data_IF_640907963549
#
_entry.id   IF_640907963549
#
_cell.length_a   1.000
_cell.length_b   1.000
_cell.length_c   1.000
_cell.angle_alpha   90.00
_cell.angle_beta   90.00
_cell.angle_gamma   90.00
#
_symmetry.space_group_name_H-M   'P 1'
#
loop_
_entity.id
_entity.type
_entity.pdbx_description
1 polymer ?
#
# COMPACT_ATOMS: atom_id res chain seq x y z
N UNK A 1 -21.59 -6.32 -2.32
CA UNK A 1 -20.66 -5.59 -1.39
C UNK A 1 -20.04 -6.65 -0.10
N UNK A 2 -18.85 -6.98 -0.19
CA UNK A 2 -17.88 -7.51 0.74
C UNK A 2 -17.35 -6.94 1.87
N UNK A 3 -17.18 -7.25 3.09
CA UNK A 3 -15.86 -6.47 4.58
C UNK A 3 -15.25 -5.48 3.58
N UNK A 4 -14.54 -6.23 2.85
CA UNK A 4 -13.47 -5.91 2.18
C UNK A 4 -13.83 -4.33 1.32
N UNK A 5 -14.74 -4.28 0.96
CA UNK A 5 -15.35 -2.98 0.43
C UNK A 5 -15.65 -1.69 1.43
N UNK A 6 -16.27 -2.33 2.44
CA UNK A 6 -16.47 -1.27 3.83
C UNK A 6 -14.86 -0.78 3.94
N UNK A 7 -13.57 -1.75 3.85
CA UNK A 7 -11.99 -1.42 4.46
C UNK A 7 -12.22 -0.34 3.46
N UNK A 8 -12.04 -0.86 2.19
CA UNK A 8 -11.39 0.04 1.39
C UNK A 8 -12.05 1.41 1.46
N UNK A 9 -13.54 1.39 1.45
CA UNK A 9 -14.15 3.26 1.31
C UNK A 9 -13.80 3.64 2.67
N UNK A 10 -13.45 3.17 3.47
CA UNK A 10 -13.22 3.76 4.85
C UNK A 10 -11.83 4.22 4.68
N UNK A 11 -10.96 3.60 4.18
CA UNK A 11 -9.29 4.48 3.73
C UNK A 11 -9.85 5.14 2.76
N UNK A 12 -10.32 5.07 2.09
CA UNK A 12 -10.59 6.09 1.18
C UNK A 12 -11.33 7.37 1.70
N UNK A 13 -12.36 7.62 2.52
CA UNK A 13 -13.07 8.66 3.62
C UNK A 13 -11.49 8.83 4.23
N UNK A 14 -11.28 8.12 5.30
CA UNK A 14 -9.84 8.43 5.69
C UNK A 14 -8.88 9.79 5.06
N UNK A 15 -8.58 8.68 3.83
CA UNK A 15 -7.51 9.61 3.15
C UNK A 15 -8.26 11.19 2.56
N UNK A 16 -9.58 11.32 2.57
CA UNK A 16 -10.24 12.24 1.81
C UNK A 16 -10.22 13.59 2.96
N UNK A 17 -10.58 13.15 4.34
CA UNK A 17 -10.54 14.01 5.47
C UNK A 17 -9.41 14.02 5.93
N UNK A 18 -7.97 13.46 5.62
CA UNK A 18 -6.60 13.84 6.14
C UNK A 18 -6.72 15.47 5.13
N UNK A 19 -6.55 14.76 3.89
CA UNK A 19 -6.56 15.87 2.40
C UNK A 19 -7.46 16.91 3.17
N UNK A 20 -8.76 17.24 3.57
CA UNK A 20 -9.65 18.36 3.88
C UNK A 20 -8.66 19.09 4.86
N UNK A 21 -8.32 18.44 5.73
CA UNK A 21 -7.64 18.98 7.24
C UNK A 21 -5.97 19.32 6.78
N UNK A 22 -5.54 18.57 6.29
CA UNK A 22 -3.78 18.93 6.56
C UNK A 22 -3.48 20.25 5.28
N UNK A 23 -4.01 20.07 4.49
CA UNK A 23 -3.97 21.36 3.13
C UNK A 23 -3.17 20.43 1.82
N UNK A 24 -3.30 21.20 1.05
CA UNK A 24 -2.68 20.76 -0.58
C UNK A 24 -1.35 20.47 -0.51
N UNK A 25 -0.30 21.56 -0.27
CA UNK A 25 0.84 21.38 -0.44
C UNK A 25 1.31 19.82 1.12
N UNK A 26 0.75 19.42 2.27
CA UNK A 26 1.50 18.25 2.85
C UNK A 26 0.98 17.22 2.43
N UNK A 27 -0.35 16.93 1.45
CA UNK A 27 -0.96 15.84 0.85
C UNK A 27 -0.53 15.92 -0.41
N UNK A 28 0.58 16.62 -1.15
CA UNK A 28 1.32 16.36 -2.55
C UNK A 28 2.87 15.64 -1.81
N UNK A 29 3.26 16.15 -0.70
CA UNK A 29 4.59 15.69 -0.15
C UNK A 29 4.40 13.97 0.49
N UNK A 30 3.03 13.88 0.98
CA UNK A 30 2.36 13.10 1.26
C UNK A 30 2.29 12.04 -0.08
N UNK A 31 1.89 12.42 -0.49
CA UNK A 31 1.92 11.42 -2.02
C UNK A 31 2.80 11.22 -2.84
N UNK A 32 3.88 12.21 -2.71
CA UNK A 32 5.21 11.88 -3.33
C UNK A 32 6.40 11.05 -2.26
N UNK A 33 6.15 11.09 -1.08
CA UNK A 33 6.91 10.10 0.13
C UNK A 33 6.04 8.97 -0.27
N UNK A 34 4.60 8.59 -0.69
CA UNK A 34 4.14 6.92 -0.62
C UNK A 34 4.78 6.73 -2.15
N UNK A 35 4.59 7.37 -3.35
CA UNK A 35 5.16 6.99 -4.36
C UNK A 35 6.71 6.30 -4.09
N UNK A 36 7.63 7.01 -3.03
CA UNK A 36 9.10 7.08 -3.40
C UNK A 36 9.44 5.56 -2.53
N UNK A 37 8.16 5.87 -1.18
CA UNK A 37 7.99 4.25 -0.46
C UNK A 37 7.42 3.07 -1.21
N UNK A 38 6.86 3.19 -1.68
CA UNK A 38 6.41 2.02 -2.64
C UNK A 38 7.52 1.34 -3.59
N UNK A 39 7.78 2.45 -4.20
CA UNK A 39 9.52 2.35 -5.38
C UNK A 39 10.22 1.70 -4.54
N UNK A 40 11.06 2.15 -3.48
CA UNK A 40 11.91 2.12 -2.67
C UNK A 40 11.81 0.65 -2.21
N UNK A 41 10.75 0.25 -1.45
CA UNK A 41 10.27 -1.02 -0.95
C UNK A 41 9.78 -2.04 -2.12
N UNK A 42 9.60 -1.97 -3.09
CA UNK A 42 9.84 -3.02 -4.27
C UNK A 42 11.08 -3.31 -4.79
N UNK A 43 11.93 -2.34 -4.94
CA UNK A 43 13.57 -2.32 -4.80
C UNK A 43 14.25 -3.56 -3.60
N UNK A 44 14.20 -2.56 -2.44
CA UNK A 44 15.26 -3.39 -1.47
C UNK A 44 14.59 -4.33 -0.68
N UNK A 45 13.04 -4.90 -0.80
CA UNK A 45 12.68 -5.81 0.02
C UNK A 45 13.12 -7.12 -0.08
N UNK A 46 13.75 -7.55 -1.49
CA UNK A 46 14.62 -8.49 -1.64
C UNK A 46 15.72 -8.43 -0.64
N UNK A 47 16.74 -7.91 -0.80
CA UNK A 47 17.67 -8.00 0.18
C UNK A 47 16.93 -8.10 2.14
N UNK A 48 16.15 -7.15 2.13
CA UNK A 48 15.72 -7.40 3.91
C UNK A 48 15.05 -8.60 3.95
N UNK A 49 14.55 -9.25 2.65
CA UNK A 49 13.69 -10.77 3.23
C UNK A 49 15.01 -11.46 3.64
N UNK A 50 16.13 -11.62 2.99
CA UNK A 50 17.13 -12.35 2.92
C UNK A 50 17.51 -12.49 4.53
N UNK A 51 17.58 -10.85 5.30
CA UNK A 51 18.35 -11.01 6.79
C UNK A 51 16.92 -11.12 7.41
N UNK A 52 15.58 -10.87 7.29
CA UNK A 52 14.50 -11.14 7.86
C UNK A 52 14.80 -13.08 8.45
N UNK A 53 14.79 -13.58 7.12
CA UNK A 53 15.00 -15.48 7.03
C UNK A 53 16.19 -15.36 7.57
N UNK A 54 17.51 -14.83 7.43
CA UNK A 54 18.41 -15.39 8.49
C UNK A 54 18.49 -15.26 9.46
N UNK A 55 17.71 -14.05 10.37
CA UNK A 55 18.36 -13.43 11.65
C UNK A 55 16.52 -13.60 12.43
N UNK A 56 15.52 -13.34 11.86
CA UNK A 56 14.45 -13.76 12.45
C UNK A 56 13.42 -14.99 12.42
N UNK A 57 13.93 -15.77 11.38
CA UNK A 57 13.64 -16.99 10.91
C UNK A 57 12.29 -17.26 10.60
N UNK A 58 12.38 -16.11 9.22
CA UNK A 58 10.72 -15.52 9.16
C UNK A 58 9.96 -16.67 8.61
N UNK A 59 10.70 -18.38 7.77
CA UNK A 59 9.76 -19.27 7.50
C UNK A 59 9.31 -20.21 8.27
N UNK A 60 10.42 -19.77 9.51
CA UNK A 60 9.51 -20.62 10.78
C UNK A 60 8.85 -20.40 11.46
N UNK A 61 8.60 -19.12 11.49
CA UNK A 61 7.26 -18.20 12.02
C UNK A 61 6.16 -18.22 11.53
N UNK A 62 6.74 -18.02 10.03
CA UNK A 62 4.98 -18.34 8.83
C UNK A 62 4.98 -19.39 9.48
N UNK A 63 5.99 -20.78 9.22
CA UNK A 63 4.98 -22.37 9.06
C UNK A 63 4.52 -22.66 10.68
N UNK A 64 5.19 -21.89 11.56
CA UNK A 64 4.49 -21.47 13.27
C UNK A 64 3.13 -21.43 13.38
N UNK A 65 2.80 -20.34 12.39
CA UNK A 65 1.60 -19.29 12.69
C UNK A 65 0.44 -20.28 11.49
N UNK A 66 0.97 -21.14 11.02
CA UNK A 66 -0.49 -22.22 10.15
C UNK A 66 -0.99 -23.10 11.04
N UNK A 67 -2.51 -23.25 10.99
CA UNK A 67 -2.88 -23.87 11.87
C UNK A 67 -2.72 -25.61 11.85
N UNK A 68 -1.91 -26.06 11.35
CA UNK A 68 -1.60 -27.00 11.60
C UNK A 68 0.42 -27.37 11.16
N UNK A 69 0.76 -26.22 11.33
CA UNK A 69 2.65 -26.20 11.02
C UNK A 69 3.07 -26.58 9.84
N UNK A 70 2.07 -26.87 8.73
CA UNK A 70 2.21 -27.16 7.11
C UNK A 70 2.06 -26.17 6.46
N UNK A 71 2.52 -25.00 5.96
CA UNK A 71 2.23 -23.90 5.08
C UNK A 71 2.90 -24.53 4.07
N UNK A 72 2.12 -24.41 2.78
CA UNK A 72 2.32 -24.24 1.29
C UNK A 72 3.64 -23.59 1.34
N UNK A 73 4.85 -24.32 0.25
CA UNK A 73 6.49 -23.93 0.01
C UNK A 73 5.51 -21.94 -0.70
N UNK A 74 4.80 -22.42 -1.61
CA UNK A 74 4.29 -20.68 -2.04
C UNK A 74 3.98 -20.14 -1.18
N UNK A 75 3.40 -19.97 -0.32
CA UNK A 75 2.62 -19.23 0.71
C UNK A 75 3.39 -18.47 1.42
N UNK A 76 4.32 -19.77 2.53
CA UNK A 76 5.42 -18.96 3.37
C UNK A 76 6.22 -17.90 2.42
N UNK A 77 6.84 -18.35 0.91
CA UNK A 77 7.98 -17.86 0.55
C UNK A 77 6.81 -15.94 0.03
N UNK A 78 5.69 -16.00 -0.05
CA UNK A 78 4.83 -15.06 -0.80
C UNK A 78 4.95 -14.22 -0.08
N UNK A 79 4.22 -14.49 1.67
CA UNK A 79 4.28 -14.09 2.90
C UNK A 79 5.10 -13.37 2.98
N UNK A 80 6.76 -14.20 3.40
CA UNK A 80 7.64 -13.47 3.37
C UNK A 80 7.94 -12.50 2.29
N UNK A 81 7.91 -12.26 0.96
CA UNK A 81 8.46 -11.16 0.23
C UNK A 81 7.26 -9.95 0.48
N UNK A 82 5.87 -10.17 1.02
CA UNK A 82 4.84 -9.39 1.71
C UNK A 82 5.48 -8.71 2.56
N UNK A 83 5.74 -9.74 3.98
CA UNK A 83 6.32 -8.68 5.17
C UNK A 83 7.56 -8.46 5.17
N UNK A 84 9.10 -8.65 3.94
CA UNK A 84 10.18 -7.61 3.38
C UNK A 84 9.69 -6.49 3.37
N UNK A 85 8.69 -6.61 2.18
CA UNK A 85 8.24 -5.33 1.40
C UNK A 85 7.28 -4.08 2.04
N UNK A 86 6.55 -4.97 3.40
CA UNK A 86 5.95 -3.83 4.15
C UNK A 86 6.65 -3.28 4.95
N UNK A 87 7.37 -4.21 5.68
CA UNK A 87 8.88 -4.04 6.62
C UNK A 87 9.58 -2.49 6.47
N UNK A 88 10.22 -2.47 4.83
CA UNK A 88 10.41 -1.66 4.20
C UNK A 88 9.50 -0.44 4.34
N UNK A 89 8.50 -0.57 3.57
CA UNK A 89 7.52 -0.01 3.12
C UNK A 89 7.51 1.01 4.51
N UNK A 90 6.77 0.42 5.59
CA UNK A 90 6.74 1.21 6.99
C UNK A 90 8.06 2.51 7.43
N UNK A 91 8.79 1.58 7.60
CA UNK A 91 10.42 2.18 7.77
C UNK A 91 10.39 3.50 7.07
N UNK A 92 10.41 3.50 5.48
CA UNK A 92 10.68 4.47 4.53
C UNK A 92 9.57 5.31 4.65
N UNK A 93 8.10 5.18 4.71
CA UNK A 93 7.07 5.47 5.26
C UNK A 93 6.86 6.47 6.40
N UNK A 94 7.12 6.35 7.01
CA UNK A 94 8.42 6.67 8.51
C UNK A 94 8.82 8.21 8.34
N UNK A 95 9.92 7.74 7.91
CA UNK A 95 10.97 8.44 7.77
C UNK A 95 10.90 9.69 7.27
N UNK A 96 10.30 9.40 5.71
CA UNK A 96 9.78 10.31 5.06
C UNK A 96 8.55 11.12 5.34
N UNK A 97 7.76 10.51 6.03
CA UNK A 97 6.81 11.27 6.71
C UNK A 97 6.77 11.98 7.51
N UNK A 98 8.22 11.71 8.80
CA UNK A 98 8.77 12.84 9.37
C UNK A 98 9.32 13.56 9.01
N UNK A 99 10.36 13.54 7.86
CA UNK A 99 11.18 14.80 7.33
C UNK A 99 10.36 15.59 6.69
N UNK A 100 9.32 15.12 5.42
CA UNK A 100 8.03 16.19 5.34
C UNK A 100 7.27 16.93 6.14
N UNK A 101 7.29 16.18 7.52
CA UNK A 101 6.47 17.06 8.77
C UNK A 101 7.00 18.70 8.75
N UNK A 102 8.80 18.07 8.78
CA UNK A 102 9.88 19.31 9.31
C UNK A 102 10.24 20.30 8.18
N UNK A 103 9.41 20.28 7.04
CA UNK A 103 9.89 20.85 6.04
C UNK A 103 9.22 22.30 5.82
N UNK A 104 9.49 23.72 5.83
CA UNK A 104 9.37 24.50 6.27
C UNK A 104 8.60 25.16 5.09
N UNK A 105 8.85 24.54 3.97
CA UNK A 105 8.17 24.96 2.37
C UNK A 105 6.83 25.36 2.61
N UNK A 106 5.84 23.88 3.24
CA UNK A 106 4.90 24.90 3.65
C UNK A 106 3.99 25.58 4.23
N UNK A 107 5.13 26.48 4.96
CA UNK A 107 4.39 27.57 5.79
C UNK A 107 4.79 29.00 5.16
N UNK A 108 4.67 28.36 3.69
CA UNK A 108 5.77 30.05 3.17
C UNK A 108 4.38 30.18 1.76
N UNK A 109 3.13 29.63 1.17
CA UNK A 109 2.60 29.62 0.10
C UNK A 109 1.34 30.12 0.73
N UNK A 110 0.56 30.93 0.88
CA UNK A 110 -0.80 31.64 0.83
C UNK A 110 -1.50 31.16 0.11
N UNK A 111 -2.31 29.74 0.25
CA UNK A 111 -3.02 29.22 -0.32
C UNK A 111 -4.77 29.33 0.39
N UNK A 112 -5.14 29.90 -0.34
CA UNK A 112 -7.28 30.84 0.59
C UNK A 112 -7.88 29.18 1.17
N UNK A 113 -8.61 29.05 2.55
CA UNK A 113 -8.78 28.41 2.96
C UNK A 113 -9.18 27.27 2.39
N UNK A 114 -10.87 27.46 1.52
CA UNK A 114 -11.35 26.69 1.07
C UNK A 114 -10.98 25.70 -0.12
N UNK A 115 -9.94 26.45 -0.99
CA UNK A 115 -9.94 26.11 -2.01
C UNK A 115 -8.15 24.95 -1.88
N UNK A 116 -7.38 25.57 -0.29
CA UNK A 116 -6.52 24.42 -0.01
C UNK A 116 -7.20 23.40 0.50
N UNK A 117 -8.27 23.64 1.13
CA UNK A 117 -8.54 22.44 1.77
C UNK A 117 -9.26 21.25 0.61
N UNK A 118 -10.07 22.02 -0.62
CA UNK A 118 -10.43 21.12 -1.17
C UNK A 118 -9.36 20.43 -2.42
N UNK A 119 -8.51 21.14 -2.80
CA UNK A 119 -7.39 20.54 -3.69
C UNK A 119 -6.32 19.88 -2.54
N UNK A 120 -6.57 20.01 -1.25
CA UNK A 120 -5.98 19.03 -0.20
C UNK A 120 -7.00 17.81 -0.24
N UNK A 121 -8.16 17.50 -0.59
CA UNK A 121 -9.07 16.54 0.08
C UNK A 121 -9.05 15.57 -1.52
N UNK A 122 -8.78 16.42 -3.09
CA UNK A 122 -8.52 15.77 -3.82
C UNK A 122 -7.14 15.24 -4.07
N UNK A 123 -5.71 15.47 -3.76
CA UNK A 123 -4.70 15.03 -3.69
C UNK A 123 -4.70 13.76 -2.36
N UNK A 124 -5.30 14.02 -1.63
CA UNK A 124 -5.86 13.24 -0.66
C UNK A 124 -6.84 11.85 -1.22
N UNK A 125 -7.89 12.06 -1.53
CA UNK A 125 -8.47 11.04 -2.44
C UNK A 125 -7.03 10.28 -3.28
N UNK A 126 -6.44 10.62 -4.26
CA UNK A 126 -5.89 10.37 -5.26
C UNK A 126 -4.42 9.18 -4.33
N UNK A 127 -4.70 9.68 -3.27
CA UNK A 127 -3.10 8.92 -2.14
C UNK A 127 -4.05 8.04 -1.99
N UNK A 128 -5.65 7.97 -1.69
CA UNK A 128 -6.20 6.87 -0.68
C UNK A 128 -6.41 5.99 -1.88
N UNK A 129 -6.76 6.25 -3.12
CA UNK A 129 -6.70 5.46 -4.09
C UNK A 129 -5.18 4.98 -4.93
N UNK A 130 -4.49 5.04 -4.46
CA UNK A 130 -3.07 4.52 -4.30
C UNK A 130 -2.66 3.63 -3.21
N UNK A 131 -3.03 3.85 -2.11
CA UNK A 131 -3.26 2.75 -1.29
C UNK A 131 -4.21 1.78 -1.12
N UNK A 132 -5.49 1.89 -1.66
CA UNK A 132 -6.45 0.77 -2.21
C UNK A 132 -6.06 -0.06 -3.26
N UNK A 133 -5.09 0.52 -4.23
CA UNK A 133 -4.36 -0.18 -5.29
C UNK A 133 -3.57 -0.89 -4.66
N UNK A 134 -2.40 -0.88 -3.89
CA UNK A 134 -1.36 -1.52 -3.47
C UNK A 134 -1.80 -2.76 -2.27
N UNK A 135 -2.86 -2.18 -1.50
CA UNK A 135 -3.22 -3.26 -0.50
C UNK A 135 -4.07 -4.78 -1.50
N UNK A 136 -4.97 -3.97 -2.68
CA UNK A 136 -5.48 -5.12 -3.72
C UNK A 136 -4.20 -5.89 -4.26
N UNK A 137 -3.28 -5.22 -4.77
CA UNK A 137 -2.11 -5.99 -5.25
C UNK A 137 -1.69 -7.02 -4.67
N UNK A 138 -0.97 -6.54 -2.84
CA UNK A 138 -1.03 -7.44 -1.91
C UNK A 138 -1.80 -8.52 -2.07
N UNK A 139 -2.79 -8.30 -1.37
CA UNK A 139 -3.67 -9.47 -1.49
C UNK A 139 -4.18 -10.29 -2.76
N UNK A 140 -3.52 -9.56 -3.55
CA UNK A 140 -3.86 -10.22 -5.14
C UNK A 140 -2.65 -11.58 -5.18
N UNK A 141 -1.15 -10.96 -4.41
CA UNK A 141 -0.16 -11.77 -4.29
C UNK A 141 -0.76 -13.31 -3.50
N UNK A 142 -1.51 -13.17 -2.36
CA UNK A 142 -2.05 -14.32 -1.70
C UNK A 142 -3.15 -15.27 -2.12
N UNK A 143 -2.46 -15.68 -3.10
CA UNK A 143 -3.80 -16.75 -4.02
C UNK A 143 -4.55 -18.17 -3.50
N UNK A 144 -4.73 -17.76 -2.46
CA UNK A 144 -5.86 -18.35 -1.48
C UNK A 144 -7.39 -18.55 -1.68
N UNK A 145 -7.93 -19.38 -2.01
CA UNK A 145 -9.84 -19.12 -2.55
C UNK A 145 -10.47 -18.24 -1.81
N UNK A 146 -9.78 -18.25 -0.37
CA UNK A 146 -10.38 -16.25 0.40
C UNK A 146 -10.19 -15.34 -0.01
N UNK A 147 -9.02 -15.45 -0.25
CA UNK A 147 -8.29 -13.63 -0.65
C UNK A 147 -9.09 -13.62 -2.40
N UNK A 148 -8.73 -14.43 -3.15
CA UNK A 148 -9.25 -14.44 -4.42
C UNK A 148 -11.04 -13.85 -4.44
N UNK A 149 -12.04 -14.91 -4.04
CA UNK A 149 -13.22 -14.58 -3.63
C UNK A 149 -13.65 -13.34 -3.24
N UNK A 150 -12.60 -12.86 -2.35
CA UNK A 150 -13.05 -11.66 -1.77
C UNK A 150 -12.64 -10.40 -2.26
N UNK A 151 -12.05 -10.40 -3.32
CA UNK A 151 -11.02 -9.31 -4.13
C UNK A 151 -12.20 -9.38 -5.48
N UNK A 152 -12.55 -10.78 -5.66
CA UNK A 152 -13.26 -10.74 -7.44
C UNK A 152 -14.84 -9.81 -6.58
N UNK A 153 -15.23 -10.74 -5.19
CA UNK A 153 -16.93 -9.93 -5.12
C UNK A 153 -16.29 -8.84 -4.57
N UNK A 154 -15.89 -7.95 -4.74
CA UNK A 154 -15.20 -6.29 -4.26
C UNK A 154 -16.08 -5.53 -5.34
N UNK A 155 -17.02 -5.34 -4.85
CA UNK A 155 -17.43 -3.98 -6.01
C UNK A 155 -16.34 -2.61 -5.88
N UNK A 156 -15.38 -2.38 -5.35
CA UNK A 156 -14.77 -1.08 -5.14
C UNK A 156 -13.65 -1.69 -6.29
N UNK A 157 -13.40 -3.44 -6.19
CA UNK A 157 -12.22 -3.48 -6.76
C UNK A 157 -12.69 -3.42 -8.66
N UNK A 158 -14.12 -4.23 -8.82
CA UNK A 158 -14.85 -3.97 -9.85
C UNK A 158 -14.92 -2.79 -11.04
N UNK A 159 -15.19 -1.66 -9.85
CA UNK A 159 -14.88 -0.06 -10.27
C UNK A 159 -13.67 0.06 -10.32
N UNK A 160 -12.85 -0.18 -10.21
CA UNK A 160 -11.57 0.48 -9.98
C UNK A 160 -10.85 -0.52 -11.02
N UNK A 161 -11.21 -1.15 -11.65
CA UNK A 161 -10.88 -1.83 -13.18
C UNK A 161 -11.79 -0.96 -13.88
N UNK A 162 -13.10 -1.51 -13.66
CA UNK A 162 -13.47 -0.61 -14.98
C UNK A 162 -13.38 1.03 -15.51
N UNK A 163 -13.31 1.23 -15.01
CA UNK A 163 -13.27 3.25 -14.49
C UNK A 163 -11.48 3.38 -14.75
N UNK A 164 -10.68 2.56 -14.37
CA UNK A 164 -9.58 2.74 -14.69
C UNK A 164 -8.31 1.52 -14.30
N UNK A 165 -8.74 1.42 -16.08
CA UNK A 165 -8.21 0.24 -16.30
C UNK A 165 -6.91 -0.61 -16.44
N UNK A 166 -6.28 1.20 -17.25
CA UNK A 166 -4.73 1.53 -17.51
C UNK A 166 -3.93 1.50 -16.14
N UNK A 167 -4.60 2.09 -15.33
CA UNK A 167 -3.68 2.30 -14.15
C UNK A 167 -3.97 0.98 -12.83
N UNK A 168 -5.30 0.83 -13.36
CA UNK A 168 -5.26 -0.43 -12.40
C UNK A 168 -4.16 -1.58 -12.78
N UNK A 169 -4.33 -2.03 -13.58
CA UNK A 169 -3.73 -2.81 -14.98
C UNK A 169 -2.27 -2.81 -14.68
N UNK A 170 -1.53 -1.46 -15.11
CA UNK A 170 0.24 -1.67 -14.76
C UNK A 170 0.60 -1.18 -13.61
N UNK A 171 -0.39 -0.93 -12.72
CA UNK A 171 0.39 -1.16 -10.58
C UNK A 171 0.32 -2.18 -10.62
N UNK A 172 -0.90 -3.39 -10.38
CA UNK A 172 -1.36 -4.49 -10.58
C UNK A 172 0.32 -5.65 -10.84
N UNK A 173 0.59 -4.99 -11.95
CA UNK A 173 1.56 -5.96 -13.02
C UNK A 173 2.92 -5.36 -12.76
N UNK A 174 2.71 -4.12 -11.92
CA UNK A 174 4.13 -3.50 -11.48
C UNK A 174 4.37 -4.22 -10.44
N UNK A 175 3.52 -4.09 -9.12
CA UNK A 175 4.07 -4.39 -7.90
C UNK A 175 4.00 -6.23 -7.80
N UNK A 176 2.88 -6.91 -7.94
CA UNK A 176 2.84 -8.17 -8.39
C UNK A 176 3.88 -8.65 -9.12
N UNK A 177 4.50 -8.51 -10.34
CA UNK A 177 5.24 -8.72 -11.04
C UNK A 177 6.92 -8.55 -10.28
N UNK A 178 6.44 -7.51 -9.29
CA UNK A 178 8.00 -7.45 -8.38
C UNK A 178 7.86 -8.60 -7.41
N UNK A 179 7.18 -8.06 -6.92
CA UNK A 179 7.00 -9.34 -4.98
C UNK A 179 6.72 -10.57 -5.46
N UNK A 180 6.09 -10.68 -6.98
CA UNK A 180 6.01 -12.31 -7.12
C UNK A 180 6.73 -12.97 -7.94
N UNK A 181 8.04 -12.62 -8.81
CA UNK A 181 9.36 -12.75 -9.11
C UNK A 181 10.11 -13.18 -8.17
N UNK A 182 9.89 -13.13 -6.91
CA UNK A 182 10.80 -13.23 -5.77
C UNK A 182 10.85 -14.63 -5.94
N UNK A 183 10.22 -15.55 -6.46
CA UNK A 183 10.02 -16.99 -6.41
C UNK A 183 11.43 -17.50 -8.02
#
# INVERSE_FOLDING_TARGET
MNWLDYALIFILILNLYNGFRHGFLRQVAGLVSLFIAIYAALFWSSDVKTYLQKYLKLDEVITGLARNGEAASWLTETLANIIAFLVVFLVLSLVLGLIARKMSIFNKIPIIGPLNALLGSITGAVKGVLVIFLIVALLSLVETAFWMRTVEASVVVSLSRHYMPLFSGLFLDFVVGKLGKLI
#
